data_IF_979663038513
#
_entry.id   IF_979663038513
#
_cell.length_a   1.000
_cell.length_b   1.000
_cell.length_c   1.000
_cell.angle_alpha   90.00
_cell.angle_beta   90.00
_cell.angle_gamma   90.00
#
_symmetry.space_group_name_H-M   'P 1'
#
loop_
_entity.id
_entity.type
_entity.pdbx_description
1 polymer ?
#
# COMPACT_ATOMS: atom_id res chain seq x y z
N UNK A 1 -0.13 18.93 0.49
CA UNK A 1 0.82 18.85 -1.00
C UNK A 1 0.22 18.83 -1.75
N UNK A 2 0.41 18.98 -3.19
CA UNK A 2 -0.36 19.42 -4.13
C UNK A 2 -0.19 18.46 -5.35
N UNK A 3 -0.67 18.12 -6.18
CA UNK A 3 -0.88 17.18 -7.25
C UNK A 3 -1.54 17.51 -7.93
N UNK A 4 -1.10 17.56 -9.27
CA UNK A 4 -1.50 18.74 -10.49
C UNK A 4 -2.98 19.38 -10.09
N UNK A 5 -1.91 20.45 -8.92
CA UNK A 5 -3.46 21.79 -8.73
C UNK A 5 -4.07 21.45 -7.95
N UNK A 6 -4.10 20.15 -7.53
CA UNK A 6 -5.16 19.19 -6.36
C UNK A 6 -4.51 19.23 -5.08
N UNK A 7 -5.36 20.17 -4.02
CA UNK A 7 -4.70 19.71 -2.72
C UNK A 7 -5.24 18.54 -1.49
N UNK A 8 -3.87 17.73 -1.69
CA UNK A 8 -3.97 16.69 -0.57
C UNK A 8 -3.89 17.02 0.78
N UNK A 9 -4.23 16.73 1.96
CA UNK A 9 -3.64 16.38 3.53
C UNK A 9 -3.53 15.01 3.34
N UNK A 10 -2.04 14.43 3.92
CA UNK A 10 -1.36 13.24 3.65
C UNK A 10 -0.88 13.30 5.72
N UNK A 11 -1.90 11.99 5.79
CA UNK A 11 -1.56 11.20 7.11
C UNK A 11 -0.99 10.08 7.39
N UNK A 12 0.00 10.18 7.47
CA UNK A 12 1.14 8.98 8.08
C UNK A 12 1.11 8.40 9.33
N UNK A 13 0.36 7.23 9.21
CA UNK A 13 -0.23 6.69 10.92
C UNK A 13 0.91 5.60 11.21
N UNK A 14 1.58 5.26 12.78
CA UNK A 14 2.22 4.41 12.89
C UNK A 14 1.63 2.83 12.50
N UNK A 15 2.46 1.60 11.96
CA UNK A 15 1.73 0.25 11.79
C UNK A 15 1.33 -0.07 13.41
N UNK A 16 0.82 -1.34 13.22
CA UNK A 16 0.53 -1.95 14.74
C UNK A 16 1.74 -2.20 15.30
N UNK A 17 1.47 -2.41 16.82
CA UNK A 17 2.39 -2.62 17.75
C UNK A 17 2.14 -3.01 18.94
N UNK A 18 2.67 -3.19 20.07
CA UNK A 18 2.45 -3.90 21.15
C UNK A 18 1.55 -2.99 21.75
N UNK A 19 1.36 -2.01 21.70
CA UNK A 19 0.22 -0.91 22.53
C UNK A 19 -0.79 0.07 21.66
N UNK A 20 -0.37 -0.60 20.30
CA UNK A 20 -0.45 0.93 19.10
C UNK A 20 -1.63 -0.05 18.64
N UNK A 21 -2.83 0.53 17.94
CA UNK A 21 -3.65 0.14 17.15
C UNK A 21 -3.92 1.33 16.28
N UNK A 22 -3.84 0.96 15.14
CA UNK A 22 -3.83 2.23 14.16
C UNK A 22 -5.52 2.62 13.63
N UNK A 23 -6.38 1.81 14.03
CA UNK A 23 -7.21 1.65 13.49
C UNK A 23 -8.30 2.85 14.66
N UNK A 24 -7.54 2.76 15.77
CA UNK A 24 -8.27 3.96 16.75
C UNK A 24 -8.08 5.51 15.84
N UNK A 25 -7.21 6.02 15.70
CA UNK A 25 -6.48 7.23 15.14
C UNK A 25 -7.28 7.03 13.36
N UNK A 26 -7.24 6.10 12.95
CA UNK A 26 -8.12 6.70 11.48
C UNK A 26 -9.33 6.70 12.08
N UNK A 27 -9.93 5.87 13.10
CA UNK A 27 -11.53 6.19 13.46
C UNK A 27 -11.95 7.78 13.65
N UNK A 28 -11.13 8.32 14.48
CA UNK A 28 -10.76 10.02 15.10
C UNK A 28 -10.71 10.88 13.96
N UNK A 29 -9.64 10.33 12.80
CA UNK A 29 -9.07 11.31 12.06
C UNK A 29 -10.90 11.29 10.57
N UNK A 30 -11.11 10.39 10.48
CA UNK A 30 -12.21 10.08 10.06
C UNK A 30 -13.61 10.71 10.50
N UNK A 31 -13.98 10.71 11.70
CA UNK A 31 -14.72 12.00 12.52
C UNK A 31 -14.49 13.56 12.35
N UNK A 32 -13.48 13.37 12.52
CA UNK A 32 -12.76 15.23 12.68
C UNK A 32 -12.73 15.60 11.07
N UNK A 33 -12.12 14.93 10.71
CA UNK A 33 -11.99 15.71 8.96
C UNK A 33 -12.76 14.97 7.77
N UNK A 34 -13.26 13.57 7.70
CA UNK A 34 -13.34 12.49 6.61
C UNK A 34 -12.06 11.92 6.42
N UNK A 35 -12.55 11.26 5.26
CA UNK A 35 -11.40 10.17 4.90
C UNK A 35 -11.59 9.94 3.43
N UNK A 36 -11.07 10.40 2.30
CA UNK A 36 -11.19 9.93 0.79
C UNK A 36 -10.69 8.86 0.07
N UNK A 37 -9.34 8.55 1.05
CA UNK A 37 -9.02 7.28 0.73
C UNK A 37 -7.72 6.64 1.39
N UNK A 38 -8.00 5.37 2.24
CA UNK A 38 -7.22 5.10 2.61
C UNK A 38 -5.73 4.16 1.76
N UNK A 39 -4.85 4.73 2.14
CA UNK A 39 -3.45 3.24 1.32
C UNK A 39 -3.21 2.81 2.40
N UNK A 40 -3.11 1.43 2.09
CA UNK A 40 -2.94 0.35 2.98
C UNK A 40 -1.22 0.02 2.53
N UNK A 41 -0.39 0.00 3.12
CA UNK A 41 0.71 -0.21 2.89
C UNK A 41 1.20 -2.03 3.16
N UNK A 42 1.61 -3.01 2.31
CA UNK A 42 1.90 -4.40 2.57
C UNK A 42 3.03 -4.72 1.85
N UNK A 43 3.63 -5.50 2.86
CA UNK A 43 5.24 -5.75 2.00
C UNK A 43 5.45 -7.46 2.32
N UNK A 44 5.98 -7.88 1.59
CA UNK A 44 5.69 -9.18 0.78
C UNK A 44 6.62 -9.95 2.06
N UNK A 45 6.45 -11.22 2.69
CA UNK A 45 7.13 -11.86 3.38
C UNK A 45 6.51 -11.07 4.62
N UNK A 46 6.14 -10.24 5.21
CA UNK A 46 6.25 -9.52 6.10
C UNK A 46 5.14 -9.83 6.99
N UNK A 47 4.84 -11.09 6.71
CA UNK A 47 2.79 -11.45 7.55
C UNK A 47 1.51 -10.45 7.12
N UNK A 48 1.65 -10.57 5.78
CA UNK A 48 0.20 -9.87 5.47
C UNK A 48 -1.08 -10.53 6.35
N UNK A 49 -1.47 -9.74 7.77
CA UNK A 49 -1.99 -10.26 8.78
C UNK A 49 -3.72 -9.42 8.31
N UNK A 50 -4.39 -10.14 8.04
CA UNK A 50 -6.21 -10.07 8.14
C UNK A 50 -6.77 -9.42 9.06
N UNK A 51 -6.15 -9.69 10.60
CA UNK A 51 -6.64 -8.95 11.57
C UNK A 51 -6.41 -7.75 11.53
N UNK A 52 -5.31 -7.57 11.31
CA UNK A 52 -4.46 -6.05 10.80
C UNK A 52 -5.59 -5.12 9.83
N UNK A 53 -5.67 -5.69 8.69
CA UNK A 53 -6.62 -5.45 8.09
C UNK A 53 -7.81 -5.09 7.67
N UNK A 54 -8.55 -5.79 8.94
CA UNK A 54 -9.94 -5.98 9.57
C UNK A 54 -10.01 -4.54 10.64
N UNK A 55 -9.26 -4.58 11.00
CA UNK A 55 -9.13 -3.74 12.08
C UNK A 55 -8.96 -2.24 11.35
N UNK A 56 -8.23 -1.99 10.32
CA UNK A 56 -7.99 -1.21 9.44
C UNK A 56 -8.91 -0.40 9.04
N UNK A 57 -9.85 -1.76 7.87
CA UNK A 57 -11.31 -1.60 7.39
C UNK A 57 -12.44 -1.30 7.94
N UNK A 58 -12.57 -1.80 9.11
CA UNK A 58 -13.15 -1.19 10.24
C UNK A 58 -13.67 -0.09 10.65
N UNK A 59 -12.60 0.86 10.79
CA UNK A 59 -12.20 2.22 11.60
C UNK A 59 -13.36 2.94 10.39
N UNK A 60 -13.53 2.44 9.24
CA UNK A 60 -13.95 3.81 8.03
C UNK A 60 -15.45 2.83 7.49
N UNK A 61 -16.79 3.53 6.98
CA UNK A 61 -17.66 2.93 6.33
C UNK A 61 -17.25 2.45 5.33
N UNK A 62 -17.92 1.19 4.71
CA UNK A 62 -17.66 0.80 3.25
C UNK A 62 -17.47 1.50 2.01
N UNK A 63 -17.76 2.45 1.92
CA UNK A 63 -17.38 3.76 1.15
C UNK A 63 -16.42 3.96 0.83
N UNK A 64 -15.76 4.36 2.03
CA UNK A 64 -14.59 5.14 1.82
C UNK A 64 -13.78 3.78 1.20
N UNK A 65 -12.91 4.23 0.28
CA UNK A 65 -12.01 3.82 -0.94
C UNK A 65 -10.61 3.19 0.08
N UNK A 66 -10.22 1.60 -0.36
CA UNK A 66 -8.85 1.37 0.33
C UNK A 66 -8.33 0.90 -0.77
N UNK A 67 -7.02 1.34 -0.86
CA UNK A 67 -6.26 0.45 -1.81
C UNK A 67 -4.90 0.20 -1.28
N UNK A 68 -4.33 -0.64 -2.00
CA UNK A 68 -3.02 -1.62 -1.38
C UNK A 68 -1.85 -0.64 -1.96
N UNK A 69 -0.82 -0.63 -1.50
CA UNK A 69 0.38 -0.22 -1.81
C UNK A 69 1.45 -1.42 -1.41
N UNK A 70 2.14 -2.14 -2.05
CA UNK A 70 2.86 -3.28 -1.89
C UNK A 70 4.59 -3.15 -2.18
N UNK A 71 4.97 -2.60 -1.31
CA UNK A 71 6.62 -2.05 -0.89
C UNK A 71 7.48 -3.53 -0.92
N UNK A 72 8.76 -2.88 -0.85
CA UNK A 72 10.13 -4.17 -0.77
C UNK A 72 10.34 -4.61 -2.05
N UNK A 73 9.50 -4.59 -3.17
CA UNK A 73 9.54 -5.58 -4.18
C UNK A 73 11.04 -5.76 -5.65
N UNK A 74 11.82 -4.80 -4.48
CA UNK A 74 12.93 -5.00 -5.00
C UNK A 74 13.94 -6.37 -5.31
N UNK A 75 13.42 -7.03 -4.29
CA UNK A 75 13.86 -8.31 -4.16
C UNK A 75 12.97 -9.23 -4.95
N UNK A 76 12.31 -8.94 -5.74
CA UNK A 76 11.52 -9.78 -6.47
C UNK A 76 11.57 -9.32 -7.94
N UNK A 77 12.76 -10.05 -8.64
CA UNK A 77 12.84 -10.01 -9.74
C UNK A 77 11.96 -9.93 -10.79
N UNK A 78 12.18 -9.17 -12.06
CA UNK A 78 11.13 -8.89 -12.92
C UNK A 78 10.11 -7.57 -12.71
N UNK A 79 9.37 -7.94 -13.63
CA UNK A 79 8.32 -6.60 -13.29
C UNK A 79 7.28 -6.51 -12.24
N UNK A 80 7.87 -5.52 -11.46
CA UNK A 80 6.85 -5.50 -9.97
C UNK A 80 5.57 -5.86 -9.78
N UNK A 81 4.99 -5.63 -10.86
CA UNK A 81 3.33 -6.09 -11.03
C UNK A 81 2.91 -7.64 -11.32
N UNK A 82 3.99 -8.33 -11.47
CA UNK A 82 4.39 -9.82 -11.62
C UNK A 82 3.92 -10.30 -9.73
N UNK A 83 4.33 -9.56 -9.01
CA UNK A 83 3.59 -9.66 -7.53
C UNK A 83 2.16 -10.47 -7.15
N UNK A 84 1.78 -9.00 -7.61
CA UNK A 84 0.38 -8.63 -7.44
C UNK A 84 -0.61 -9.67 -8.58
N UNK A 85 -0.20 -9.59 -9.61
CA UNK A 85 -1.22 -10.13 -10.96
C UNK A 85 -0.40 -11.23 -11.49
N UNK A 86 0.56 -11.50 -11.53
CA UNK A 86 1.86 -12.69 -11.82
C UNK A 86 1.12 -13.84 -11.35
N UNK A 87 1.89 -15.58 -11.92
CA UNK A 87 1.82 -15.96 -11.85
C UNK A 87 1.33 -16.91 -10.53
N UNK A 88 1.81 -16.26 -9.08
CA UNK A 88 1.26 -16.81 -7.93
C UNK A 88 -0.21 -16.06 -7.55
N UNK A 89 -0.65 -15.18 -8.30
CA UNK A 89 -2.09 -14.48 -7.93
C UNK A 89 -2.53 -13.88 -6.54
N UNK A 90 -0.74 -13.02 -6.09
CA UNK A 90 -1.35 -12.91 -4.47
C UNK A 90 -2.66 -11.76 -4.47
N UNK A 91 -2.66 -11.02 -5.38
CA UNK A 91 -3.96 -10.21 -5.19
C UNK A 91 -5.07 -11.02 -5.16
N UNK A 92 -5.27 -11.63 -6.20
CA UNK A 92 -6.29 -12.66 -5.81
C UNK A 92 -6.33 -13.66 -4.63
N UNK A 93 -5.44 -13.90 -4.44
CA UNK A 93 -4.70 -14.69 -2.84
C UNK A 93 -5.76 -13.90 -1.75
N UNK A 94 -5.13 -12.92 -1.57
CA UNK A 94 -5.55 -11.37 -0.55
C UNK A 94 -7.03 -11.41 -0.62
N UNK A 95 -7.37 -11.35 -1.97
CA UNK A 95 -9.18 -10.83 -2.53
C UNK A 95 -9.62 -12.56 -1.73
N UNK A 96 -9.36 -13.48 -2.08
CA UNK A 96 -10.29 -14.98 -1.83
C UNK A 96 -10.18 -15.30 0.02
N UNK A 97 -9.09 -14.36 0.41
CA UNK A 97 -8.96 -14.24 2.01
C UNK A 97 -10.15 -13.01 2.46
N UNK A 98 -10.73 -12.66 1.94
CA UNK A 98 -11.43 -11.43 2.15
C UNK A 98 -11.07 -10.18 2.60
N UNK A 99 -9.76 -9.84 1.84
CA UNK A 99 -9.08 -8.28 1.83
C UNK A 99 -8.89 -8.05 0.43
N UNK A 100 -10.27 -6.91 0.56
CA UNK A 100 -10.22 -6.20 -1.05
C UNK A 100 -10.06 -4.76 -1.21
N UNK A 101 -9.52 -4.53 -2.22
CA UNK A 101 -8.55 -3.56 -2.25
C UNK A 101 -9.63 -2.80 -3.58
N UNK A 102 -9.64 -1.56 -3.78
CA UNK A 102 -10.77 -0.66 -4.85
C UNK A 102 -9.64 -0.70 -6.16
N UNK A 103 -7.93 -0.91 -5.82
CA UNK A 103 -7.08 -0.44 -6.53
C UNK A 103 -5.52 -0.58 -6.08
N UNK A 104 -4.57 -1.15 -6.74
CA UNK A 104 -3.09 -1.50 -5.89
C UNK A 104 -2.18 -0.41 -7.02
N UNK A 105 -0.81 -0.57 -6.21
CA UNK A 105 0.04 0.17 -6.82
C UNK A 105 1.32 -0.76 -6.08
N UNK A 106 2.70 -1.34 -6.92
CA UNK A 106 4.08 -2.00 -6.84
C UNK A 106 4.91 -1.76 -7.24
N UNK A 107 5.56 -0.84 -5.99
CA UNK A 107 6.58 0.11 -5.47
C UNK A 107 7.70 -0.53 -5.07
N UNK A 108 8.77 0.15 -5.48
CA UNK A 108 10.29 -0.10 -4.61
C UNK A 108 10.37 0.81 -4.03
N UNK A 109 10.82 0.63 -2.68
CA UNK A 109 11.70 1.72 -1.48
C UNK A 109 13.00 1.92 -1.95
N UNK A 110 13.51 1.97 -2.83
CA UNK A 110 14.81 2.51 -3.35
C UNK A 110 15.27 3.88 -3.71
N UNK A 111 15.77 4.47 -3.28
CA UNK A 111 16.16 5.39 -3.48
C UNK A 111 17.26 5.71 -5.26
N UNK A 112 17.24 6.77 -5.48
CA UNK A 112 17.89 7.27 -7.10
C UNK A 112 18.89 6.45 -7.27
N UNK A 113 20.18 6.52 -5.83
CA UNK A 113 21.02 6.84 -5.51
C UNK A 113 21.28 4.81 -4.97
N UNK A 114 20.32 4.15 -4.66
CA UNK A 114 20.85 2.95 -4.49
C UNK A 114 20.28 1.84 -5.87
N UNK A 115 19.74 2.48 -6.81
CA UNK A 115 19.73 1.59 -8.19
C UNK A 115 20.69 1.98 -9.31
N UNK A 116 21.71 3.32 -9.16
CA UNK A 116 22.80 3.98 -10.07
C UNK A 116 23.65 3.14 -10.89
N UNK A 117 24.10 1.62 -10.18
CA UNK A 117 24.67 0.52 -10.66
C UNK A 117 24.37 0.06 -10.60
N UNK A 118 22.77 -0.73 -10.41
CA UNK A 118 22.12 -1.37 -11.10
C UNK A 118 20.87 -1.26 -11.84
N UNK A 119 20.78 -1.79 -13.28
CA UNK A 119 20.05 -1.34 -14.39
C UNK A 119 18.76 -2.02 -14.35
N UNK A 120 18.34 -3.44 -13.46
CA UNK A 120 17.45 -4.07 -12.88
C UNK A 120 16.58 -3.14 -11.80
N UNK A 121 17.27 -2.72 -10.99
CA UNK A 121 16.85 -2.01 -9.93
C UNK A 121 16.13 -0.69 -10.61
N UNK A 122 16.89 0.21 -11.77
CA UNK A 122 16.74 1.40 -12.03
C UNK A 122 15.37 1.21 -12.97
N UNK A 123 15.13 -0.10 -13.50
CA UNK A 123 13.80 0.09 -14.10
C UNK A 123 12.84 -0.63 -13.56
N UNK A 124 12.80 -1.28 -12.08
CA UNK A 124 12.06 -1.27 -11.43
C UNK A 124 11.35 0.17 -10.23
N UNK A 125 12.81 0.80 -10.27
CA UNK A 125 12.74 2.33 -9.49
C UNK A 125 11.67 2.89 -11.07
N UNK A 126 11.82 2.75 -11.88
CA UNK A 126 11.19 3.22 -13.30
C UNK A 126 9.76 2.86 -13.40
N UNK A 127 9.67 2.02 -13.33
CA UNK A 127 8.22 1.15 -13.43
C UNK A 127 7.61 1.77 -11.75
N UNK A 128 7.89 2.02 -10.81
CA UNK A 128 7.38 2.65 -9.86
C UNK A 128 7.05 3.75 -9.86
N UNK A 129 7.06 4.79 -10.77
CA UNK A 129 6.97 6.20 -10.91
C UNK A 129 5.99 6.42 -12.03
N UNK A 130 5.56 5.03 -12.45
CA UNK A 130 4.66 5.03 -14.11
C UNK A 130 2.96 4.82 -12.94
N UNK A 131 2.27 5.43 -13.72
CA UNK A 131 0.70 5.33 -13.21
C UNK A 131 0.09 3.39 -13.95
N UNK A 132 -0.32 2.70 -13.32
CA UNK A 132 -0.96 1.49 -14.07
C UNK A 132 -2.01 1.79 -14.81
#
# INVERSE_FOLDING_TARGET
>A
MDINGHAFDIYDIPGFGHDYDPAITIGQLYTERGIDLLVYCLKPGGGIVKGHYNAVRSAVPERVPLAAVVTGLEQHGGSMENWWSGPKKNGETLAAKGMKFVDHACVTTLSREDVSYNMELYEQRYQSTQAV
#
